data_IF_093726712472
#
_entry.id   IF_093726712472
#
_cell.length_a   1.000
_cell.length_b   1.000
_cell.length_c   1.000
_cell.angle_alpha   90.00
_cell.angle_beta   90.00
_cell.angle_gamma   90.00
#
_symmetry.space_group_name_H-M   'P 1'
#
loop_
_entity.id
_entity.type
_entity.pdbx_description
1 polymer ?
#
# COMPACT_ATOMS: atom_id res chain seq x y z
N UNK A 1 2.88 1.24 -16.54
CA UNK A 1 2.18 2.45 -15.80
C UNK A 1 1.01 2.22 -15.09
N UNK A 2 1.29 2.54 -13.89
CA UNK A 2 0.41 2.65 -13.02
C UNK A 2 -0.85 3.41 -13.03
N UNK A 3 -1.86 3.79 -13.37
CA UNK A 3 -2.72 4.18 -13.71
C UNK A 3 -3.51 4.80 -12.19
N UNK A 4 -3.57 4.66 -11.36
CA UNK A 4 -3.99 5.27 -9.93
C UNK A 4 -3.29 4.72 -8.74
N UNK A 5 -3.21 4.98 -7.85
CA UNK A 5 -2.37 5.33 -6.55
C UNK A 5 -3.07 4.87 -5.50
N UNK A 6 -3.34 3.44 -4.87
CA UNK A 6 -4.20 3.33 -3.83
C UNK A 6 -6.33 3.53 -4.21
N UNK A 7 -6.32 3.33 -5.08
CA UNK A 7 -8.09 3.78 -5.71
C UNK A 7 -8.93 3.21 -3.98
N UNK A 8 -8.67 1.97 -3.23
CA UNK A 8 -9.47 1.68 -2.08
C UNK A 8 -8.63 2.14 -0.79
N UNK A 9 -7.69 2.80 -1.03
CA UNK A 9 -7.19 3.72 0.36
C UNK A 9 -8.08 4.55 1.32
N UNK A 10 -9.53 5.25 0.82
CA UNK A 10 -10.67 5.71 1.53
C UNK A 10 -10.96 4.34 2.24
N UNK A 11 -11.45 3.62 1.62
CA UNK A 11 -12.63 2.75 2.26
C UNK A 11 -11.97 2.03 3.60
N UNK A 12 -10.12 1.74 3.12
CA UNK A 12 -9.33 0.95 4.22
C UNK A 12 -9.37 1.94 5.18
N UNK A 13 -9.15 3.54 5.18
CA UNK A 13 -8.41 4.26 6.03
C UNK A 13 -10.06 4.15 6.98
N UNK A 14 -11.44 4.26 6.31
CA UNK A 14 -12.37 4.22 7.17
C UNK A 14 -12.62 3.16 8.24
N UNK A 15 -11.72 2.21 8.21
CA UNK A 15 -12.16 0.99 9.08
C UNK A 15 -11.37 1.18 9.79
N UNK A 16 -9.37 1.63 9.92
CA UNK A 16 -8.63 2.25 10.47
C UNK A 16 -8.54 3.61 11.34
N UNK A 17 -9.13 4.28 11.30
CA UNK A 17 -9.50 5.53 11.72
C UNK A 17 -10.92 6.33 12.16
N UNK A 18 -11.03 6.98 13.64
CA UNK A 18 -12.00 7.00 14.24
C UNK A 18 -12.59 7.90 13.64
N UNK A 19 -12.17 8.95 13.06
CA UNK A 19 -12.51 9.75 12.60
C UNK A 19 -13.21 10.24 11.33
N UNK A 20 -13.87 11.09 10.50
CA UNK A 20 -14.75 10.96 8.97
C UNK A 20 -13.81 12.03 8.53
N UNK A 21 -12.87 11.31 7.80
CA UNK A 21 -11.95 11.92 7.01
C UNK A 21 -12.47 13.06 5.83
N UNK A 22 -14.13 13.08 5.25
CA UNK A 22 -14.93 14.16 4.62
C UNK A 22 -15.10 15.11 5.60
N UNK A 23 -14.59 15.62 6.43
CA UNK A 23 -14.93 16.64 7.64
C UNK A 23 -13.37 17.40 8.03
N UNK A 24 -13.98 18.43 8.83
CA UNK A 24 -12.72 19.78 9.31
C UNK A 24 -12.53 20.45 8.24
N UNK A 25 -11.59 21.54 9.40
CA UNK A 25 -11.45 22.94 8.55
C UNK A 25 -10.08 22.57 7.30
N UNK A 26 -9.74 21.32 7.25
CA UNK A 26 -9.00 20.95 5.58
C UNK A 26 -9.77 20.68 4.54
N UNK A 27 -11.10 19.83 4.86
CA UNK A 27 -12.13 19.95 4.24
C UNK A 27 -12.76 20.67 3.66
N UNK A 28 -13.15 21.66 4.19
CA UNK A 28 -13.94 23.34 4.08
C UNK A 28 -13.20 24.15 3.38
N UNK A 29 -11.77 23.91 3.56
CA UNK A 29 -10.58 24.90 3.18
C UNK A 29 -10.46 23.74 1.62
N UNK A 30 -10.41 22.65 1.58
CA UNK A 30 -10.73 22.15 0.00
C UNK A 30 -11.84 22.43 -0.91
N UNK A 31 -12.62 22.21 -0.54
CA UNK A 31 -14.23 22.55 -0.98
C UNK A 31 -14.51 24.10 -1.42
N UNK A 32 -14.15 25.38 -0.63
CA UNK A 32 -13.68 26.30 -0.90
C UNK A 32 -12.97 26.85 -2.24
N UNK A 33 -11.63 25.91 -1.91
CA UNK A 33 -10.34 25.86 -2.95
C UNK A 33 -11.07 26.29 -4.28
N UNK A 34 -12.22 24.56 -4.26
CA UNK A 34 -12.80 24.00 -6.04
C UNK A 34 -14.30 24.78 -5.97
N UNK A 35 -14.55 25.56 -5.53
CA UNK A 35 -15.88 26.21 -5.72
C UNK A 35 -17.17 25.41 -5.17
N UNK A 36 -17.21 24.56 -4.36
CA UNK A 36 -18.33 22.95 -4.32
C UNK A 36 -18.54 23.20 -2.68
N UNK A 37 -19.76 22.96 -2.62
CA UNK A 37 -20.20 22.84 -1.28
C UNK A 37 -19.39 21.71 -0.80
N UNK A 38 -18.95 21.92 0.52
CA UNK A 38 -18.12 20.20 1.55
C UNK A 38 -19.11 18.64 1.24
N UNK A 39 -20.46 18.73 1.30
CA UNK A 39 -20.96 17.64 0.76
C UNK A 39 -21.07 17.15 -0.41
N UNK A 40 -20.31 18.15 -1.25
CA UNK A 40 -20.28 17.88 -2.88
C UNK A 40 -18.79 17.87 -3.31
N UNK A 41 -17.68 17.82 -2.36
CA UNK A 41 -17.01 17.76 -2.38
C UNK A 41 -16.07 16.21 -2.81
N UNK A 42 -15.54 15.99 -4.09
CA UNK A 42 -15.69 14.21 -4.18
C UNK A 42 -13.93 13.91 -4.00
N UNK A 43 -12.77 13.90 -3.15
CA UNK A 43 -11.37 13.65 -3.66
C UNK A 43 -11.51 12.21 -3.65
N UNK A 44 -10.97 11.39 -5.09
CA UNK A 44 -11.22 10.34 -4.96
C UNK A 44 -10.28 9.73 -3.96
N UNK A 45 -8.59 9.84 -3.15
CA UNK A 45 -8.63 9.85 -2.00
C UNK A 45 -9.29 9.52 -0.79
N UNK A 46 -10.15 10.10 -0.61
CA UNK A 46 -10.75 10.08 0.53
C UNK A 46 -12.78 9.99 0.38
N UNK A 47 -12.95 9.30 -0.50
CA UNK A 47 -14.27 9.05 -0.57
C UNK A 47 -14.59 7.74 -0.52
N UNK A 48 -15.55 7.42 0.41
CA UNK A 48 -15.66 6.03 0.87
C UNK A 48 -17.09 5.42 0.07
N UNK A 49 -17.65 6.25 -0.69
CA UNK A 49 -19.06 6.36 -1.45
C UNK A 49 -18.69 4.92 -2.78
N UNK A 50 -19.49 3.86 -2.60
CA UNK A 50 -19.25 2.99 -3.34
C UNK A 50 -19.48 2.98 -5.13
N UNK A 51 -20.10 4.03 -5.49
CA UNK A 51 -20.43 4.91 -6.46
C UNK A 51 -18.77 5.54 -6.87
N UNK A 52 -18.05 6.13 -5.86
CA UNK A 52 -16.77 6.39 -6.02
C UNK A 52 -15.63 5.18 -6.74
N UNK A 53 -15.90 4.16 -6.40
CA UNK A 53 -15.07 3.00 -6.64
C UNK A 53 -15.46 2.55 -8.27
N UNK A 54 -16.95 2.80 -8.78
CA UNK A 54 -16.98 2.65 -10.12
C UNK A 54 -16.82 3.58 -10.95
N UNK A 55 -15.99 4.43 -11.01
CA UNK A 55 -15.89 5.98 -11.31
C UNK A 55 -14.33 6.04 -11.63
N UNK A 56 -14.01 5.68 -10.37
CA UNK A 56 -11.99 5.00 -10.35
C UNK A 56 -12.06 4.05 -11.43
N UNK A 57 -12.68 2.91 -11.47
CA UNK A 57 -12.36 1.49 -12.33
C UNK A 57 -12.65 1.82 -13.69
N UNK A 58 -13.87 2.54 -14.22
CA UNK A 58 -14.35 3.25 -15.29
C UNK A 58 -12.98 4.60 -15.66
N UNK A 59 -12.12 5.19 -15.16
CA UNK A 59 -11.62 5.92 -15.37
C UNK A 59 -10.42 4.96 -15.38
N UNK A 60 -9.82 4.50 -14.48
CA UNK A 60 -8.83 3.54 -15.09
C UNK A 60 -8.85 2.40 -16.70
N UNK A 61 -9.91 2.15 -16.85
CA UNK A 61 -10.62 1.23 -17.73
C UNK A 61 -9.98 2.18 -19.39
N UNK A 62 -10.10 3.62 -19.15
CA UNK A 62 -10.24 4.70 -20.00
C UNK A 62 -8.89 4.90 -20.20
N UNK A 63 -8.05 4.67 -19.22
CA UNK A 63 -6.80 5.37 -19.33
C UNK A 63 -5.80 4.13 -20.23
N UNK A 64 -6.53 2.46 -19.44
CA UNK A 64 -5.66 1.58 -19.66
C UNK A 64 -5.48 1.40 -21.94
N UNK A 65 -6.74 1.73 -22.07
CA UNK A 65 -6.69 2.37 -23.71
C UNK A 65 -6.44 3.13 -24.35
N UNK A 66 -6.45 4.42 -23.54
CA UNK A 66 -5.60 5.00 -24.43
C UNK A 66 -4.01 5.06 -24.55
N UNK A 67 -3.50 4.12 -22.84
CA UNK A 67 -2.32 3.90 -23.10
C UNK A 67 -1.65 2.95 -24.21
N UNK A 68 -2.74 1.52 -23.88
CA UNK A 68 -2.78 0.96 -25.25
C UNK A 68 -2.43 1.20 -26.02
N UNK A 69 -3.54 2.50 -26.87
CA UNK A 69 -3.92 2.65 -27.75
C UNK A 69 -2.23 3.89 -28.78
N UNK A 70 -1.39 4.13 -27.66
CA UNK A 70 -0.32 4.83 -27.66
C UNK A 70 1.04 4.57 -28.58
N UNK A 71 1.95 4.85 -28.71
CA UNK A 71 3.57 4.60 -29.20
C UNK A 71 4.00 3.51 -28.75
N UNK A 72 3.49 3.83 -27.37
CA UNK A 72 4.38 2.45 -26.39
C UNK A 72 3.68 1.22 -25.67
N UNK A 73 4.83 0.11 -25.66
CA UNK A 73 4.77 -1.48 -25.01
C UNK A 73 5.09 -1.42 -24.08
N UNK A 74 4.39 -1.33 -23.03
CA UNK A 74 4.79 -0.83 -21.53
C UNK A 74 3.23 -1.65 -20.96
N UNK A 75 3.16 -2.51 -20.21
CA UNK A 75 2.56 -2.83 -18.85
C UNK A 75 1.44 -1.63 -18.52
N UNK A 76 0.31 -1.95 -18.33
CA UNK A 76 -0.26 -0.93 -17.41
C UNK A 76 -1.12 -1.68 -16.70
N UNK A 77 -1.18 -1.30 -15.35
CA UNK A 77 -2.47 -1.69 -14.74
C UNK A 77 -2.48 -0.41 -13.12
N UNK A 78 -3.51 -1.09 -11.91
CA UNK A 78 -3.48 0.13 -11.24
C UNK A 78 -2.30 -0.24 -9.73
N UNK A 79 -2.18 0.53 -8.36
CA UNK A 79 -1.85 -0.40 -7.15
C UNK A 79 -2.99 -0.41 -6.42
N UNK A 80 -3.01 -1.24 -5.49
CA UNK A 80 -3.90 -1.48 -4.55
C UNK A 80 -2.89 -1.70 -2.98
N UNK A 81 -3.80 -0.84 -1.99
CA UNK A 81 -3.31 -0.55 -0.70
C UNK A 81 -3.93 -2.03 -0.19
N UNK A 82 -2.74 -2.74 0.01
CA UNK A 82 -3.51 -4.38 0.18
C UNK A 82 -2.99 -4.21 2.22
N UNK A 83 -3.85 -4.55 3.15
CA UNK A 83 -3.23 -4.79 4.53
C UNK A 83 -3.52 -6.59 4.25
N UNK A 84 -2.66 -7.43 5.12
CA UNK A 84 -2.60 -8.92 5.17
C UNK A 84 -3.76 -9.17 6.21
N UNK A 85 -4.99 -9.78 5.62
CA UNK A 85 -5.88 -9.03 6.86
C UNK A 85 -6.15 -10.94 7.44
N UNK A 86 -6.56 -10.75 8.81
CA UNK A 86 -5.58 -12.25 9.19
C UNK A 86 -7.16 -12.32 10.22
N UNK A 87 -7.55 -13.71 10.79
CA UNK A 87 -8.74 -13.93 11.97
C UNK A 87 -8.10 -14.18 13.10
N UNK A 88 -8.22 -13.46 14.21
CA UNK A 88 -8.16 -13.94 15.45
C UNK A 88 -9.52 -15.64 15.86
N UNK A 89 -9.28 -15.88 16.48
CA UNK A 89 -10.18 -17.19 17.18
C UNK A 89 -11.77 -16.32 16.83
N UNK A 90 -12.68 -16.94 16.37
CA UNK A 90 -13.66 -16.37 16.07
C UNK A 90 -13.95 -15.65 15.27
N UNK A 91 -13.13 -14.81 14.60
CA UNK A 91 -13.01 -13.48 13.53
C UNK A 91 -13.28 -13.68 12.30
N UNK A 92 -13.34 -15.19 12.03
CA UNK A 92 -13.34 -15.81 10.38
C UNK A 92 -13.93 -14.89 9.41
N UNK A 93 -15.63 -15.36 9.76
CA UNK A 93 -16.22 -14.19 8.96
C UNK A 93 -16.04 -13.06 8.90
N UNK A 94 -16.21 -12.42 9.59
CA UNK A 94 -15.64 -10.86 9.78
C UNK A 94 -14.76 -10.30 9.44
N UNK A 95 -13.49 -11.24 9.38
CA UNK A 95 -12.34 -11.01 8.49
C UNK A 95 -12.49 -11.55 7.29
N UNK A 96 -13.33 -12.49 6.73
CA UNK A 96 -13.60 -12.34 5.12
C UNK A 96 -14.38 -11.37 4.29
N UNK A 97 -15.18 -10.90 5.35
CA UNK A 97 -16.20 -9.88 5.17
C UNK A 97 -15.20 -8.70 4.83
N UNK A 98 -14.25 -8.20 5.53
CA UNK A 98 -13.32 -7.12 5.73
C UNK A 98 -12.92 -7.23 4.35
N UNK A 99 -12.06 -8.82 4.23
CA UNK A 99 -10.89 -8.90 2.83
C UNK A 99 -11.78 -8.68 1.63
N UNK A 100 -13.14 -9.09 1.75
CA UNK A 100 -14.24 -8.34 0.71
C UNK A 100 -14.22 -7.08 0.05
N UNK A 101 -14.48 -6.39 0.83
CA UNK A 101 -14.45 -5.10 0.95
C UNK A 101 -13.36 -4.34 0.34
N UNK A 102 -12.17 -4.25 1.21
CA UNK A 102 -10.75 -3.83 1.38
C UNK A 102 -10.70 -4.25 -0.10
N UNK A 103 -10.20 -5.48 -0.49
CA UNK A 103 -9.65 -5.87 -1.02
C UNK A 103 -9.70 -6.76 -2.68
N UNK A 104 -10.93 -6.96 -2.10
CA UNK A 104 -11.22 -8.31 -3.15
C UNK A 104 -12.09 -7.59 -4.66
N UNK A 105 -12.84 -7.00 -3.69
CA UNK A 105 -13.88 -6.08 -4.49
C UNK A 105 -12.95 -5.23 -5.57
N UNK A 106 -12.01 -4.53 -5.74
CA UNK A 106 -10.68 -4.05 -6.01
C UNK A 106 -10.30 -4.79 -7.07
N UNK A 107 -9.14 -6.43 -6.10
CA UNK A 107 -8.49 -7.23 -6.64
C UNK A 107 -9.71 -8.28 -8.03
N UNK A 108 -10.54 -7.97 -7.94
CA UNK A 108 -11.57 -8.99 -8.90
C UNK A 108 -11.88 -7.82 -10.21
N UNK A 109 -11.84 -6.83 -10.12
CA UNK A 109 -11.92 -5.39 -10.58
C UNK A 109 -10.39 -5.35 -12.20
N UNK A 110 -9.18 -5.71 -11.91
CA UNK A 110 -8.08 -5.30 -12.53
C UNK A 110 -7.54 -6.74 -13.36
N UNK A 111 -8.99 -7.67 -12.98
CA UNK A 111 -8.60 -9.10 -14.24
C UNK A 111 -8.60 -8.59 -15.20
N UNK A 112 -7.41 -9.14 -16.11
CA UNK A 112 -6.97 -8.61 -17.69
C UNK A 112 -6.16 -7.57 -18.21
N UNK A 113 -5.80 -7.06 -16.43
CA UNK A 113 -4.53 -5.92 -16.98
C UNK A 113 -3.36 -6.73 -16.99
N UNK A 114 -2.30 -6.06 -17.41
CA UNK A 114 -0.76 -6.18 -17.87
C UNK A 114 -0.36 -6.66 -16.21
N UNK A 115 -0.49 -5.82 -15.16
CA UNK A 115 -0.22 -6.67 -13.44
C UNK A 115 -1.12 -6.12 -12.88
N UNK A 116 -1.32 -6.67 -11.42
CA UNK A 116 -1.97 -5.57 -10.24
C UNK A 116 -0.34 -5.16 -9.34
N UNK A 117 -0.75 -3.65 -9.12
CA UNK A 117 0.70 -3.57 -7.96
C UNK A 117 0.17 -3.59 -6.61
N UNK A 118 0.99 -4.24 -5.43
CA UNK A 118 0.52 -4.68 -4.66
C UNK A 118 1.36 -3.63 -3.48
N UNK A 119 0.83 -2.92 -2.38
CA UNK A 119 1.32 -2.44 -1.71
C UNK A 119 0.65 -2.23 -0.04
N UNK A 120 1.89 -3.22 0.73
CA UNK A 120 2.03 -3.54 1.58
C UNK A 120 2.69 -3.28 2.74
N UNK A 121 2.40 -2.88 4.10
CA UNK A 121 3.58 -2.35 5.20
C UNK A 121 2.97 -4.00 6.69
N UNK A 122 1.98 -3.74 6.59
CA UNK A 122 1.46 -4.57 7.90
C UNK A 122 0.07 -5.36 7.59
N UNK A 123 -0.48 -6.16 8.67
CA UNK A 123 -1.57 -7.03 9.04
C UNK A 123 -2.38 -6.22 9.62
N UNK A 124 -3.64 -7.01 9.34
CA UNK A 124 -5.14 -6.23 9.62
C UNK A 124 -5.05 -7.84 10.87
N UNK A 125 -5.50 -7.97 12.07
CA UNK A 125 -5.96 -9.03 12.90
C UNK A 125 -7.58 -8.88 13.24
N UNK A 126 -8.62 -9.41 12.80
CA UNK A 126 -9.63 -9.47 13.26
C UNK A 126 -10.43 -10.19 13.95
N UNK A 127 -10.81 -10.16 15.00
CA UNK A 127 -11.64 -10.74 16.07
C UNK A 127 -13.48 -10.87 16.14
N UNK A 128 -14.18 -11.42 16.97
CA UNK A 128 -15.54 -11.45 16.63
C UNK A 128 -16.12 -10.34 17.32
N UNK A 129 -15.26 -9.49 17.49
CA UNK A 129 -15.72 -7.92 17.98
C UNK A 129 -15.46 -7.01 17.01
N UNK A 130 -14.43 -7.41 15.68
CA UNK A 130 -13.96 -6.03 14.60
C UNK A 130 -11.88 -6.06 14.69
N UNK A 131 -11.93 -5.23 14.47
CA UNK A 131 -10.49 -4.96 13.82
C UNK A 131 -9.32 -4.96 15.75
N UNK A 132 -8.61 -5.94 15.50
CA UNK A 132 -7.77 -6.10 17.28
C UNK A 132 -6.75 -5.40 17.02
N UNK A 133 -6.63 -4.50 17.95
CA UNK A 133 -5.05 -3.37 17.91
C UNK A 133 -3.87 -4.27 18.41
N UNK A 134 -3.01 -4.26 18.01
CA UNK A 134 -1.52 -4.63 18.36
C UNK A 134 -2.07 -4.24 19.98
N UNK A 135 -1.50 -5.21 20.49
CA UNK A 135 -1.41 -5.26 21.89
C UNK A 135 0.22 -4.21 22.31
N UNK A 136 0.53 -4.16 24.03
CA UNK A 136 1.34 -3.39 24.34
C UNK A 136 2.95 -4.20 24.19
N UNK A 137 2.69 -5.47 24.06
CA UNK A 137 4.32 -5.78 24.34
C UNK A 137 4.28 -6.58 22.49
N UNK A 138 4.12 -6.06 21.23
CA UNK A 138 3.64 -6.15 20.10
C UNK A 138 4.88 -4.76 19.70
N UNK A 139 5.87 -5.28 18.83
CA UNK A 139 7.04 -4.36 18.68
C UNK A 139 5.89 -3.28 17.32
N UNK A 140 5.73 -2.26 17.52
CA UNK A 140 5.32 -1.23 16.70
C UNK A 140 6.16 -0.45 15.59
N UNK A 141 6.16 0.25 14.77
CA UNK A 141 6.68 1.13 13.81
C UNK A 141 6.28 2.85 14.58
N UNK A 142 6.40 3.50 13.37
CA UNK A 142 6.30 5.07 14.26
C UNK A 142 4.86 5.30 13.64
N UNK A 143 4.35 4.47 13.00
CA UNK A 143 3.20 5.04 12.61
C UNK A 143 1.85 3.91 14.16
N UNK A 144 2.45 3.58 15.06
CA UNK A 144 1.83 2.81 15.63
C UNK A 144 1.19 1.03 15.20
N UNK A 145 1.89 0.82 13.93
CA UNK A 145 1.51 -0.43 13.24
C UNK A 145 2.16 -1.33 13.32
N UNK A 146 1.83 -2.74 13.58
CA UNK A 146 2.90 -3.72 13.86
C UNK A 146 3.75 -4.04 12.68
N UNK A 147 5.07 -4.35 13.51
CA UNK A 147 6.38 -4.49 12.77
C UNK A 147 5.76 -5.94 12.19
N UNK A 148 5.13 -5.97 11.13
CA UNK A 148 4.68 -7.51 9.88
C UNK A 148 5.05 -7.49 9.17
N UNK A 149 6.44 -7.66 8.62
CA UNK A 149 6.93 -7.97 7.34
C UNK A 149 6.33 -9.09 5.99
N UNK A 150 6.14 -10.12 7.53
CA UNK A 150 5.34 -11.65 6.36
C UNK A 150 3.86 -11.00 6.21
N UNK A 151 3.25 -9.34 6.31
CA UNK A 151 2.31 -9.42 5.67
C UNK A 151 2.61 -9.23 4.13
N UNK A 152 3.67 -8.93 3.57
CA UNK A 152 3.87 -8.36 2.04
C UNK A 152 3.30 -9.92 1.91
N UNK A 153 3.92 -10.93 2.24
CA UNK A 153 3.84 -12.73 1.52
C UNK A 153 2.50 -13.19 1.63
N UNK A 154 1.48 -12.66 2.01
CA UNK A 154 0.51 -13.05 2.84
C UNK A 154 -0.59 -12.07 1.27
N UNK A 155 -0.37 -10.86 1.28
CA UNK A 155 -0.62 -10.30 0.61
C UNK A 155 -0.55 -10.34 -1.29
N UNK A 156 0.78 -10.75 -1.32
CA UNK A 156 0.66 -11.24 -2.73
C UNK A 156 0.43 -12.33 -3.12
N UNK A 157 0.17 -13.69 -1.62
CA UNK A 157 -0.69 -14.82 -2.47
C UNK A 157 -2.32 -14.13 -2.80
N UNK A 158 -2.47 -13.70 -1.81
CA UNK A 158 -4.10 -13.79 -2.09
C UNK A 158 -4.25 -12.99 -3.29
N UNK A 159 -3.13 -11.64 -4.01
CA UNK A 159 -3.94 -10.73 -5.10
C UNK A 159 -3.51 -12.05 -6.10
N UNK A 160 -2.85 -12.77 -5.79
CA UNK A 160 -2.09 -13.72 -7.00
C UNK A 160 -3.38 -14.32 -7.31
N UNK A 161 -4.39 -15.13 -5.76
CA UNK A 161 -5.43 -16.33 -6.39
C UNK A 161 -6.83 -15.50 -6.93
N UNK A 162 -6.58 -14.44 -6.66
CA UNK A 162 -7.92 -13.02 -6.79
C UNK A 162 -7.76 -12.41 -8.42
N UNK A 163 -6.83 -11.34 -8.33
CA UNK A 163 -6.61 -11.12 -9.64
C UNK A 163 -6.09 -12.31 -10.58
N UNK A 164 -5.34 -12.85 -10.83
CA UNK A 164 -4.85 -14.01 -11.91
C UNK A 164 -4.17 -12.57 -12.80
N UNK A 165 -3.33 -11.88 -12.24
CA UNK A 165 -2.05 -11.22 -13.33
C UNK A 165 -1.09 -11.22 -12.89
N UNK A 166 0.19 -10.61 -13.36
CA UNK A 166 1.55 -10.75 -12.57
C UNK A 166 1.22 -9.37 -11.60
N UNK A 167 2.14 -9.62 -10.64
CA UNK A 167 2.01 -9.08 -9.53
C UNK A 167 3.68 -7.88 -9.65
N UNK A 168 3.14 -6.93 -9.69
CA UNK A 168 4.25 -5.49 -9.60
C UNK A 168 4.12 -5.57 -7.63
N UNK A 169 5.25 -5.70 -6.53
CA UNK A 169 5.31 -4.85 -5.52
C UNK A 169 5.69 -3.15 -5.25
N UNK A 170 4.48 -2.59 -5.46
CA UNK A 170 4.92 -1.04 -6.12
C UNK A 170 5.32 -0.45 -5.14
N UNK A 171 4.68 -1.01 -3.89
CA UNK A 171 5.28 0.38 -2.24
C UNK A 171 5.42 -1.12 -0.91
N UNK A 172 6.51 -1.03 -0.58
CA UNK A 172 7.01 -2.04 0.97
C UNK A 172 7.80 -1.39 2.08
N UNK A 173 7.63 -1.16 3.38
CA UNK A 173 8.43 -0.40 3.34
C UNK A 173 8.56 -0.04 4.61
N UNK A 174 9.39 0.82 6.07
CA UNK A 174 8.71 0.96 7.39
C UNK A 174 9.31 2.06 7.85
N UNK A 175 8.39 2.65 8.83
CA UNK A 175 7.99 4.30 9.08
C UNK A 175 8.75 3.67 10.67
N UNK A 176 10.38 4.19 10.47
CA UNK A 176 11.09 4.20 11.63
C UNK A 176 12.39 5.06 11.37
N UNK A 177 13.51 5.50 12.83
CA UNK A 177 14.42 6.21 12.45
C UNK A 177 15.68 5.46 13.16
N UNK A 178 15.03 4.21 13.58
CA UNK A 178 16.53 3.11 13.39
C UNK A 178 16.02 2.29 11.90
N UNK A 179 17.42 2.73 11.34
CA UNK A 179 17.34 1.74 9.86
C UNK A 179 17.93 0.47 10.00
N UNK A 180 18.56 0.32 11.36
CA UNK A 180 18.83 -1.21 11.41
C UNK A 180 16.97 -2.26 11.36
N UNK A 181 16.21 -1.51 11.85
CA UNK A 181 14.80 -2.01 11.90
C UNK A 181 14.66 -2.00 10.38
N UNK A 182 14.98 -0.89 9.09
CA UNK A 182 14.53 -1.15 8.48
C UNK A 182 15.55 -2.10 7.44
N UNK A 183 16.49 -2.82 7.65
CA UNK A 183 17.37 -3.83 7.09
C UNK A 183 16.41 -4.88 7.36
N UNK A 184 16.15 -5.05 8.60
CA UNK A 184 15.35 -6.87 8.99
C UNK A 184 14.06 -6.71 8.35
N UNK A 185 13.38 -5.77 8.50
CA UNK A 185 11.68 -5.54 7.94
C UNK A 185 11.90 -5.88 6.35
N UNK A 186 13.17 -5.50 5.60
CA UNK A 186 13.38 -5.75 4.04
C UNK A 186 13.80 -7.19 3.98
N UNK A 187 14.80 -7.72 5.04
CA UNK A 187 15.17 -8.92 4.63
C UNK A 187 13.64 -9.52 4.80
N UNK A 188 12.97 -10.09 5.86
CA UNK A 188 12.16 -10.17 5.75
C UNK A 188 10.75 -10.46 4.98
N UNK A 189 11.00 -9.43 4.12
CA UNK A 189 9.20 -8.76 3.62
C UNK A 189 10.05 -9.52 1.92
N UNK A 190 11.56 -9.35 1.31
CA UNK A 190 12.05 -10.17 0.60
C UNK A 190 12.26 -11.32 0.57
N UNK A 191 12.44 -12.10 1.59
CA UNK A 191 12.24 -13.72 2.00
C UNK A 191 10.87 -14.40 1.42
N UNK A 192 9.90 -13.25 1.60
CA UNK A 192 8.57 -13.82 1.22
C UNK A 192 8.44 -13.97 -0.33
N UNK A 193 8.59 -12.50 -0.72
CA UNK A 193 8.81 -12.09 -1.98
C UNK A 193 9.40 -13.64 -3.20
N UNK A 194 10.68 -14.15 -2.51
CA UNK A 194 11.48 -15.25 -2.88
C UNK A 194 10.80 -16.38 -2.70
N UNK A 195 9.85 -16.90 -1.55
CA UNK A 195 9.21 -18.01 -1.50
C UNK A 195 7.88 -17.96 -2.49
N UNK A 196 7.30 -17.00 -2.93
CA UNK A 196 5.87 -16.45 -3.54
C UNK A 196 6.75 -17.04 -4.86
N UNK A 197 7.89 -16.60 -5.46
CA UNK A 197 8.45 -16.85 -6.57
C UNK A 197 8.49 -18.01 -7.05
N UNK A 198 9.50 -18.64 -5.79
CA UNK A 198 9.70 -20.46 -5.35
C UNK A 198 8.21 -21.29 -5.86
N UNK A 199 7.25 -20.34 -5.26
CA UNK A 199 5.98 -20.72 -5.50
C UNK A 199 5.54 -21.22 -7.15
N UNK A 200 6.06 -20.25 -7.91
CA UNK A 200 5.26 -19.97 -9.02
C UNK A 200 4.53 -18.98 -9.70
N UNK A 201 4.32 -18.13 -8.06
CA UNK A 201 3.74 -16.78 -8.64
C UNK A 201 4.28 -15.83 -9.39
N UNK A 202 3.93 -14.97 -10.37
CA UNK A 202 4.56 -14.39 -11.66
C UNK A 202 4.77 -12.81 -10.73
N UNK A 203 5.85 -13.11 -10.13
CA UNK A 203 6.75 -11.51 -9.15
C UNK A 203 7.74 -10.42 -10.08
N UNK A 204 6.77 -9.38 -10.93
CA UNK A 204 8.05 -8.92 -12.05
C UNK A 204 8.90 -7.58 -11.63
N UNK A 205 8.57 -7.16 -10.20
CA UNK A 205 9.40 -6.06 -9.29
C UNK A 205 9.24 -5.62 -8.20
N UNK A 206 9.95 -5.19 -7.29
CA UNK A 206 10.25 -4.82 -5.65
C UNK A 206 10.60 -3.46 -5.88
N UNK A 207 9.77 -2.64 -5.36
CA UNK A 207 9.60 -0.88 -5.06
C UNK A 207 9.68 -0.45 -3.35
N UNK A 208 10.96 -0.65 -3.05
CA UNK A 208 10.64 0.03 -1.63
C UNK A 208 10.03 1.40 -1.34
N UNK A 209 9.26 1.35 -0.52
CA UNK A 209 8.73 2.70 -0.02
C UNK A 209 9.32 3.21 1.33
N UNK A 210 9.92 4.34 1.09
CA UNK A 210 10.27 5.26 -0.29
C UNK A 210 11.69 5.84 -0.19
N UNK A 211 11.88 6.37 -1.55
CA UNK A 211 13.21 6.83 -2.10
C UNK A 211 13.81 7.44 -0.75
N UNK A 212 13.16 9.16 -0.67
CA UNK A 212 13.44 9.40 0.38
C UNK A 212 12.72 9.87 1.55
N UNK A 213 12.87 10.35 2.58
CA UNK A 213 12.27 9.98 3.63
C UNK A 213 11.50 12.24 3.04
N UNK A 214 9.64 11.99 3.10
CA UNK A 214 9.38 13.17 2.80
C UNK A 214 7.75 12.98 3.55
N UNK A 215 6.80 14.16 3.06
CA UNK A 215 5.75 14.55 3.33
C UNK A 215 4.70 13.22 3.26
N UNK A 216 4.45 12.83 4.62
CA UNK A 216 3.78 11.40 4.89
C UNK A 216 2.44 11.76 5.18
N UNK A 217 1.76 13.20 4.37
CA UNK A 217 0.20 13.05 4.26
C UNK A 217 -0.09 13.51 5.51
N UNK A 218 -1.14 13.51 6.07
CA UNK A 218 -2.03 13.67 7.37
C UNK A 218 -0.53 13.68 8.42
N UNK A 219 0.12 13.45 8.46
CA UNK A 219 1.30 12.95 9.68
C UNK A 219 2.55 13.56 9.18
N UNK A 220 2.30 14.45 8.16
CA UNK A 220 3.34 15.44 7.81
C UNK A 220 4.66 14.50 7.88
N UNK A 221 5.83 15.29 7.96
CA UNK A 221 7.15 14.97 8.30
C UNK A 221 7.77 14.14 9.82
N UNK A 222 6.60 13.91 10.26
CA UNK A 222 7.26 13.02 11.26
C UNK A 222 7.88 11.81 11.03
N UNK A 223 6.90 10.86 10.33
CA UNK A 223 7.18 9.73 9.79
C UNK A 223 8.71 9.31 8.95
N UNK A 224 9.21 8.23 9.05
CA UNK A 224 10.71 8.51 8.07
C UNK A 224 10.43 6.97 7.33
N UNK A 225 10.12 7.30 6.12
CA UNK A 225 10.71 5.87 5.26
C UNK A 225 11.44 5.92 4.39
N UNK A 226 11.81 7.05 3.88
CA UNK A 226 13.22 6.60 3.30
C UNK A 226 13.90 5.87 3.45
N UNK A 227 14.71 5.31 2.66
CA UNK A 227 15.91 4.49 2.59
C UNK A 227 17.24 5.75 2.09
N UNK A 228 16.95 7.22 1.76
CA UNK A 228 17.70 7.82 1.89
C UNK A 228 17.38 9.50 2.69
N UNK A 229 17.76 9.53 3.59
CA UNK A 229 17.52 10.85 4.68
C UNK A 229 17.42 12.08 3.77
N UNK A 230 16.50 13.02 4.14
CA UNK A 230 17.02 14.67 3.54
C UNK A 230 16.89 15.70 4.85
N UNK A 231 18.01 15.87 4.80
CA UNK A 231 18.08 17.33 5.61
C UNK A 231 17.19 18.26 5.11
N UNK A 232 16.05 18.28 5.78
CA UNK A 232 15.30 19.69 4.88
C UNK A 232 15.35 20.82 4.91
N UNK A 233 16.14 21.51 5.58
CA UNK A 233 16.57 22.90 5.79
C UNK A 233 17.83 23.32 4.49
N UNK A 234 18.71 22.18 4.44
CA UNK A 234 19.67 22.10 3.44
C UNK A 234 19.36 21.39 2.05
N UNK A 235 18.14 20.63 2.25
CA UNK A 235 18.03 19.63 0.63
C UNK A 235 19.50 18.84 0.72
N UNK A 236 20.33 18.52 1.56
CA UNK A 236 21.02 17.13 1.57
C UNK A 236 20.55 15.95 1.78
N UNK A 237 21.23 14.96 0.97
CA UNK A 237 20.86 13.66 0.98
C UNK A 237 21.72 12.70 1.14
N UNK A 238 21.43 11.58 2.48
CA UNK A 238 22.65 11.08 2.87
C UNK A 238 21.85 9.37 2.77
N UNK A 239 22.33 8.26 1.84
CA UNK A 239 21.72 6.98 1.95
C UNK A 239 21.93 6.48 3.02
N UNK A 240 20.93 5.81 3.44
CA UNK A 240 20.90 5.05 4.63
C UNK A 240 21.52 3.80 4.60
N UNK A 241 21.51 2.59 5.56
CA UNK A 241 22.61 1.86 5.35
C UNK A 241 21.24 0.55 4.42
N UNK A 242 20.47 0.61 4.45
CA UNK A 242 18.80 0.17 4.26
C UNK A 242 18.91 0.27 2.68
N UNK A 243 19.57 1.63 1.85
CA UNK A 243 19.92 1.54 0.87
C UNK A 243 20.66 1.33 -0.24
N UNK A 244 22.07 0.74 0.73
CA UNK A 244 23.11 0.29 0.40
C UNK A 244 22.71 -1.11 0.23
N UNK A 245 22.01 -2.22 1.13
CA UNK A 245 21.45 -3.27 1.24
C UNK A 245 20.79 -3.37 0.17
N UNK A 246 19.50 -2.78 0.41
CA UNK A 246 18.81 -3.49 -1.00
C UNK A 246 19.42 -2.72 -2.77
N UNK A 247 20.26 -1.89 -2.50
CA UNK A 247 21.24 -1.83 -3.64
C UNK A 247 21.97 -3.23 -3.59
N UNK A 248 22.38 -3.41 -2.89
CA UNK A 248 23.35 -4.49 -3.37
C UNK A 248 22.99 -5.93 -3.89
N UNK A 249 21.43 -6.26 -3.35
CA UNK A 249 20.57 -7.01 -3.59
C UNK A 249 20.14 -6.95 -5.38
N UNK A 250 19.80 -6.06 -5.44
CA UNK A 250 19.17 -5.24 -6.53
C UNK A 250 20.59 -5.08 -7.75
N UNK A 251 21.59 -4.92 -7.58
CA UNK A 251 23.13 -5.36 -8.11
C UNK A 251 23.33 -6.53 -8.33
N UNK A 252 23.12 -7.41 -7.62
CA UNK A 252 23.40 -8.91 -7.52
C UNK A 252 22.53 -10.21 -8.14
N UNK A 253 21.58 -9.72 -7.75
CA UNK A 253 20.40 -10.08 -7.78
C UNK A 253 20.58 -11.10 -7.21
N UNK A 254 20.42 -11.62 -5.85
CA UNK A 254 21.05 -12.41 -4.97
C UNK A 254 20.26 -12.01 -3.62
N UNK A 255 19.22 -12.94 -3.45
CA UNK A 255 19.12 -12.31 -1.73
C UNK A 255 20.31 -13.48 -0.74
N UNK A 256 20.80 -12.52 -0.12
CA UNK A 256 21.42 -13.14 1.00
C UNK A 256 21.02 -12.92 2.45
N UNK A 257 19.82 -13.98 2.66
CA UNK A 257 19.63 -13.98 4.11
C UNK A 257 18.96 -15.42 4.27
#
# INVERSE_FOLDING_TARGET
ACTFNEPNLAVLLSRLVPFDLQSGPWWDAAAQAFGVAPDQLGLFQFVTDPRMREIIIDAHRLAVDVLHGGPGDFPVGLTLALLDIQAAEGGEEQAAEIRRELSDSYLEQVRGDDFVGVQTYSRMVVGPTGVVRPGEDVEKNQMGEEFYPEALGGTIRHAAEVARVPILVTENGLATTDDSRRVEYFQRALRCVVDALEAGIDIRGYFAWSAFDNFEWVSGYRPKFGIIAVDRATQARTPKPSAHWLGEIARTNRYQG
#
